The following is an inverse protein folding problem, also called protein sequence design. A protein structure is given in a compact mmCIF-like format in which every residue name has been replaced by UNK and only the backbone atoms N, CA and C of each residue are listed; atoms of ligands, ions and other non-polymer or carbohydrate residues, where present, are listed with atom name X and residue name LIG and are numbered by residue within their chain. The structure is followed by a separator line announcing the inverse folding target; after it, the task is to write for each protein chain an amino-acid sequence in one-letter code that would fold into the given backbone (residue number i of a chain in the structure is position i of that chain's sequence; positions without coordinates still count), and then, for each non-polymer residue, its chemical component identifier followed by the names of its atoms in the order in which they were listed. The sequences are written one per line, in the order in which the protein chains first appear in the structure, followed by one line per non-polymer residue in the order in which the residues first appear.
data_IF_308530654525
#
_entry.id   IF_308530654525
#
_cell.length_a   1.000
_cell.length_b   1.000
_cell.length_c   1.000
_cell.angle_alpha   90.00
_cell.angle_beta   90.00
_cell.angle_gamma   90.00
#
_symmetry.space_group_name_H-M   'P 1'
#
loop_
_entity.id
_entity.type
_entity.pdbx_description
1 polymer ?
#
# COMPACT_ATOMS: atom_id res chain seq x y z
N UNK A 1 -15.81 0.91 -4.48
CA UNK A 1 -14.54 1.61 -3.56
C UNK A 1 -13.96 1.37 -3.24
N UNK A 2 -12.36 1.48 -3.95
CA UNK A 2 -11.40 0.82 -3.99
C UNK A 2 -10.63 1.88 -2.84
N UNK A 3 -9.76 1.34 -1.24
CA UNK A 3 -8.30 2.24 -1.38
C UNK A 3 -6.79 2.19 -1.71
N UNK A 4 -6.03 2.45 -1.96
CA UNK A 4 -5.01 2.63 -2.58
C UNK A 4 -3.77 3.47 -2.29
N UNK A 5 -2.81 3.01 -1.94
CA UNK A 5 -1.34 3.75 -1.52
C UNK A 5 -0.36 3.41 -2.80
N UNK A 6 0.68 4.50 -2.56
CA UNK A 6 1.74 4.13 -3.33
C UNK A 6 2.39 3.78 -2.59
N UNK A 7 3.76 2.85 -2.46
CA UNK A 7 4.58 2.18 -1.73
C UNK A 7 5.98 1.69 -2.56
N UNK A 8 6.64 1.61 -1.99
CA UNK A 8 8.38 1.32 -2.61
C UNK A 8 8.39 -0.45 -1.48
N UNK A 9 8.46 -1.29 -2.35
CA UNK A 9 8.93 -2.89 -2.09
C UNK A 9 10.60 -2.41 -1.59
N UNK A 10 10.72 -2.77 -0.20
CA UNK A 10 11.86 -2.60 0.76
C UNK A 10 12.39 -3.73 0.68
N UNK A 11 11.51 -5.35 0.73
CA UNK A 11 12.32 -7.03 0.41
C UNK A 11 11.72 -7.53 1.67
N UNK A 12 11.67 -8.71 1.69
CA UNK A 12 11.26 -9.72 2.64
C UNK A 12 11.59 -9.97 4.05
N UNK A 13 10.81 -10.32 4.72
CA UNK A 13 11.13 -10.64 6.09
C UNK A 13 10.22 -11.78 6.45
N UNK A 14 10.39 -12.34 7.91
CA UNK A 14 9.15 -13.16 8.63
C UNK A 14 9.13 -12.58 9.97
N UNK A 15 7.39 -12.57 10.36
CA UNK A 15 6.79 -12.52 11.81
C UNK A 15 6.30 -13.49 12.54
N UNK A 16 6.36 -13.26 13.34
CA UNK A 16 5.96 -14.80 14.17
C UNK A 16 4.42 -14.21 14.58
N UNK A 17 3.44 -14.99 14.71
CA UNK A 17 2.03 -14.79 15.34
C UNK A 17 2.25 -15.33 16.56
N UNK A 18 1.01 -15.01 17.48
CA UNK A 18 0.48 -15.46 18.92
C UNK A 18 0.76 -16.97 19.43
N UNK A 19 0.70 -17.38 18.27
CA UNK A 19 1.18 -19.41 18.55
C UNK A 19 2.55 -19.69 18.00
N UNK A 20 3.44 -18.51 17.84
CA UNK A 20 5.16 -18.98 17.22
C UNK A 20 5.06 -19.11 16.23
N UNK A 21 3.74 -19.58 15.10
CA UNK A 21 4.07 -19.71 13.54
C UNK A 21 4.80 -18.62 12.85
N UNK A 22 5.83 -18.70 12.61
CA UNK A 22 6.96 -17.99 11.63
C UNK A 22 6.10 -17.85 9.63
N UNK A 23 5.28 -16.49 9.87
CA UNK A 23 4.61 -16.10 8.69
C UNK A 23 5.95 -15.31 7.69
N UNK A 24 5.95 -15.52 6.50
CA UNK A 24 6.75 -14.45 5.41
C UNK A 24 5.82 -13.66 5.03
N UNK A 25 6.56 -12.02 5.42
CA UNK A 25 6.02 -11.04 4.55
C UNK A 25 6.99 -10.25 4.07
N UNK A 26 6.40 -9.28 2.94
CA UNK A 26 6.81 -7.92 2.35
C UNK A 26 6.47 -6.78 2.74
N UNK A 27 8.05 -6.18 3.40
CA UNK A 27 7.45 -5.01 3.59
C UNK A 27 7.68 -4.28 2.36
N UNK A 28 6.65 -2.87 2.85
CA UNK A 28 6.54 -2.01 1.94
C UNK A 28 6.31 -0.36 2.77
N UNK A 29 7.44 0.31 1.98
CA UNK A 29 7.29 1.80 2.81
C UNK A 29 6.46 2.42 2.00
N UNK A 30 5.16 3.13 2.64
CA UNK A 30 4.57 3.62 1.92
C UNK A 30 4.58 5.16 2.45
N UNK A 31 4.44 5.89 1.68
CA UNK A 31 4.09 7.23 1.89
C UNK A 31 5.09 8.34 2.60
N UNK A 32 5.27 9.70 2.50
CA UNK A 32 3.44 10.42 2.46
C UNK A 32 3.47 10.58 1.26
N UNK A 33 1.81 10.11 0.96
CA UNK A 33 1.24 9.97 -0.86
C UNK A 33 0.36 11.09 -0.75
N UNK A 34 0.74 12.39 -1.18
CA UNK A 34 -0.11 13.52 -1.07
C UNK A 34 -0.75 13.27 -2.48
N UNK A 35 -1.74 14.03 -2.14
CA UNK A 35 -3.33 13.89 -3.30
C UNK A 35 -2.95 15.21 -4.36
N UNK A 36 -2.60 15.24 -5.93
CA UNK A 36 -1.91 15.88 -6.60
C UNK A 36 -3.01 16.21 -7.40
N UNK A 37 -4.01 15.45 -7.58
CA UNK A 37 -5.55 15.67 -8.32
C UNK A 37 -6.59 15.07 -8.11
N UNK A 38 -7.88 15.75 -8.02
CA UNK A 38 -8.56 14.87 -8.16
C UNK A 38 -9.32 14.56 -9.31
N UNK A 39 -9.50 13.54 -10.03
CA UNK A 39 -10.53 13.91 -11.87
C UNK A 39 -12.20 13.42 -11.36
N UNK A 40 -12.73 14.27 -11.69
CA UNK A 40 -13.61 13.64 -12.30
C UNK A 40 -14.56 13.21 -13.75
N UNK A 41 -15.86 13.02 -13.74
CA UNK A 41 -15.87 12.57 -15.03
C UNK A 41 -15.98 14.03 -16.40
N UNK A 42 -17.29 15.40 -15.58
CA UNK A 42 -17.18 16.26 -16.16
C UNK A 42 -15.87 17.26 -17.07
N UNK A 43 -14.86 16.50 -16.27
CA UNK A 43 -13.27 17.51 -16.22
C UNK A 43 -12.69 16.45 -17.06
N UNK A 44 -12.52 15.40 -16.76
CA UNK A 44 -11.39 14.59 -16.94
C UNK A 44 -11.80 12.98 -17.96
N UNK A 45 -13.11 13.05 -18.18
CA UNK A 45 -14.24 12.19 -19.16
C UNK A 45 -14.15 10.84 -18.46
N UNK A 46 -13.26 10.72 -17.23
CA UNK A 46 -13.60 9.23 -16.27
C UNK A 46 -13.82 9.77 -15.13
#
# INVERSE_FOLDING_TARGET
MAIGLVGRKVGMTQVFDERGKAVPVTVIQAGPCPVVQRKTSARDGY
#
